data_IF_796845012609
#
_entry.id   IF_796845012609
#
_cell.length_a   1.000
_cell.length_b   1.000
_cell.length_c   1.000
_cell.angle_alpha   90.00
_cell.angle_beta   90.00
_cell.angle_gamma   90.00
#
_symmetry.space_group_name_H-M   'P 1'
#
loop_
_entity.id
_entity.type
_entity.pdbx_description
1 polymer ?
#
# COMPACT_ATOMS: atom_id res chain seq x y z
N UNK A 1 5.29 -6.23 -1.98
CA UNK A 1 6.26 -6.29 -0.26
C UNK A 1 7.42 -6.65 -0.11
N UNK A 2 7.97 -8.25 -1.42
CA UNK A 2 9.10 -9.01 -0.43
C UNK A 2 10.49 -7.72 -1.14
N UNK A 3 10.45 -6.96 -1.35
CA UNK A 3 11.22 -5.80 -2.52
C UNK A 3 11.00 -5.11 -1.37
N UNK A 4 10.17 -4.67 -0.96
CA UNK A 4 9.97 -3.57 0.15
C UNK A 4 10.80 -3.89 1.34
N UNK A 5 10.42 -5.31 1.87
CA UNK A 5 11.16 -5.95 3.12
C UNK A 5 12.54 -6.45 2.86
N UNK A 6 12.95 -6.35 1.25
CA UNK A 6 14.43 -6.85 1.16
C UNK A 6 15.33 -5.01 1.34
N UNK A 7 14.85 -4.25 0.84
CA UNK A 7 15.21 -2.95 0.76
C UNK A 7 15.10 -2.03 2.22
N UNK A 8 14.03 -1.80 3.18
CA UNK A 8 14.04 -1.32 4.01
C UNK A 8 14.45 -1.79 5.66
N UNK A 9 14.75 -3.02 5.43
CA UNK A 9 15.41 -4.06 6.23
C UNK A 9 14.40 -3.78 7.53
N UNK A 10 15.53 -3.49 8.84
CA UNK A 10 15.21 -3.51 9.78
C UNK A 10 13.85 -2.08 10.45
N UNK A 11 13.57 -1.20 9.29
CA UNK A 11 12.84 -0.09 9.44
C UNK A 11 11.57 -0.58 8.67
N UNK A 12 11.10 -1.00 8.10
CA UNK A 12 9.75 -2.02 7.80
C UNK A 12 9.26 -2.96 8.67
N UNK A 13 8.06 -2.67 8.97
CA UNK A 13 6.93 -3.47 9.40
C UNK A 13 5.94 -3.61 8.35
N UNK A 14 5.23 -5.03 8.82
CA UNK A 14 4.13 -5.48 8.04
C UNK A 14 2.92 -5.37 9.01
N UNK A 15 2.04 -4.35 9.52
CA UNK A 15 0.94 -5.07 10.06
C UNK A 15 -0.29 -4.83 9.85
N UNK A 16 -1.01 -5.59 10.58
CA UNK A 16 -2.60 -5.91 10.67
C UNK A 16 -3.46 -6.85 11.37
N UNK A 17 -4.57 -7.15 10.28
CA UNK A 17 -5.04 -8.61 10.87
C UNK A 17 -4.97 -9.99 9.99
N UNK A 18 -4.51 -11.14 10.66
CA UNK A 18 -3.92 -12.42 10.31
C UNK A 18 -2.55 -12.17 9.70
N UNK A 19 -1.61 -11.70 10.24
CA UNK A 19 -0.86 -11.34 9.37
C UNK A 19 0.24 -12.03 9.71
N UNK A 20 0.05 -12.89 10.75
CA UNK A 20 1.42 -14.13 11.27
C UNK A 20 0.42 -15.33 10.52
N UNK A 21 -0.35 -15.34 9.56
CA UNK A 21 -0.89 -16.78 8.96
C UNK A 21 -0.59 -16.01 7.41
N UNK A 22 -1.73 -16.47 6.92
CA UNK A 22 -1.40 -16.14 5.01
C UNK A 22 -1.91 -14.70 4.88
N UNK A 23 -2.27 -14.11 5.59
CA UNK A 23 -3.72 -12.91 5.08
C UNK A 23 -4.76 -13.54 4.16
N UNK A 24 -5.40 -12.51 4.28
CA UNK A 24 -6.64 -13.04 4.11
C UNK A 24 -6.94 -13.53 2.64
N UNK A 25 -5.75 -12.70 1.85
CA UNK A 25 -5.85 -13.31 0.09
C UNK A 25 -4.66 -13.97 0.30
N UNK A 26 -3.67 -14.15 1.09
CA UNK A 26 -2.42 -15.41 0.69
C UNK A 26 -1.05 -13.81 0.44
N UNK A 27 -1.38 -13.25 1.10
CA UNK A 27 0.09 -11.85 0.22
C UNK A 27 0.90 -11.82 1.29
N UNK A 28 0.97 -12.64 2.58
CA UNK A 28 1.89 -12.49 3.52
C UNK A 28 2.84 -14.21 3.41
N UNK A 29 2.06 -15.62 2.55
CA UNK A 29 3.12 -16.11 2.24
C UNK A 29 4.45 -16.24 1.32
N UNK A 30 4.64 -14.70 0.35
CA UNK A 30 6.12 -15.18 -0.26
C UNK A 30 6.50 -13.98 0.73
N UNK A 31 6.47 -13.42 1.97
CA UNK A 31 7.26 -12.86 2.81
C UNK A 31 7.86 -13.57 4.11
N UNK A 32 7.34 -14.93 4.23
CA UNK A 32 7.42 -15.94 5.28
C UNK A 32 8.37 -16.68 4.11
N UNK A 33 8.19 -17.24 2.84
CA UNK A 33 9.14 -17.86 2.19
C UNK A 33 10.24 -17.20 1.99
N UNK A 34 10.35 -16.46 1.82
CA UNK A 34 11.66 -15.47 1.83
C UNK A 34 12.47 -15.18 3.09
N UNK A 35 12.11 -15.36 4.63
CA UNK A 35 12.30 -15.43 5.91
C UNK A 35 11.58 -14.34 6.46
N UNK A 36 11.02 -13.48 5.92
CA UNK A 36 10.62 -12.28 6.56
C UNK A 36 9.62 -12.69 7.50
N UNK A 37 9.10 -13.27 8.25
CA UNK A 37 8.37 -13.91 8.98
C UNK A 37 8.39 -12.72 9.87
N UNK A 38 9.32 -12.63 10.76
CA UNK A 38 10.13 -11.57 11.90
C UNK A 38 9.23 -9.55 11.48
N UNK A 39 8.57 -9.64 10.24
CA UNK A 39 8.42 -8.36 9.84
C UNK A 39 6.65 -8.11 9.80
N UNK A 40 6.49 -9.75 10.12
CA UNK A 40 4.71 -9.87 10.13
C UNK A 40 4.47 -9.46 11.77
N UNK A 41 3.47 -8.23 11.97
CA UNK A 41 2.95 -8.18 13.51
C UNK A 41 1.24 -8.04 13.01
N UNK A 42 1.24 -9.03 13.93
CA UNK A 42 -0.78 -9.57 14.20
C UNK A 42 -0.77 -8.61 15.17
N UNK A 43 -2.62 -7.84 14.60
CA UNK A 43 -3.10 -6.45 15.29
C UNK A 43 -3.92 -6.97 16.05
N UNK A 44 -4.62 -6.23 17.01
CA UNK A 44 -6.08 -6.45 17.29
C UNK A 44 -7.00 -6.16 16.22
N UNK A 45 -8.01 -6.78 16.39
CA UNK A 45 -9.36 -6.53 15.48
C UNK A 45 -10.02 -5.30 15.65
N UNK A 46 -9.29 -3.99 15.13
CA UNK A 46 -9.20 -2.83 14.96
C UNK A 46 -8.85 -1.68 14.36
N UNK A 47 -9.78 -1.12 12.71
CA UNK A 47 -8.57 -0.72 12.19
C UNK A 47 -7.90 0.57 12.60
N UNK A 48 -8.58 1.36 13.69
CA UNK A 48 -8.18 2.37 14.33
C UNK A 48 -7.03 2.37 15.24
N UNK A 49 -7.08 1.02 15.80
CA UNK A 49 -5.58 0.29 16.65
C UNK A 49 -4.47 0.79 15.73
N UNK A 50 -4.34 -0.35 14.86
CA UNK A 50 -3.48 -0.48 13.41
C UNK A 50 -3.18 0.99 12.88
N UNK A 51 -4.16 1.90 12.18
CA UNK A 51 -3.60 2.81 11.82
C UNK A 51 -2.66 3.82 12.77
N UNK A 52 -3.24 3.81 13.74
CA UNK A 52 -2.44 4.39 15.24
C UNK A 52 -1.34 3.98 15.76
N UNK A 53 -1.46 2.87 15.58
CA UNK A 53 0.12 2.13 15.92
C UNK A 53 1.10 2.53 14.95
N UNK A 54 0.13 2.38 13.42
CA UNK A 54 1.41 2.48 12.44
C UNK A 54 1.81 3.79 12.24
N UNK A 55 0.75 4.94 12.69
CA UNK A 55 1.52 6.21 12.33
C UNK A 55 2.55 6.74 13.89
N UNK A 56 2.09 6.23 14.91
CA UNK A 56 3.17 5.72 16.22
C UNK A 56 4.45 5.50 15.85
N UNK A 57 5.05 4.31 14.61
CA UNK A 57 5.94 3.68 14.45
C UNK A 57 6.47 4.23 13.24
N UNK A 58 5.67 4.91 12.42
CA UNK A 58 6.37 5.84 11.33
C UNK A 58 7.19 7.50 11.88
N UNK A 59 6.41 7.57 12.93
CA UNK A 59 6.92 8.65 13.68
C UNK A 59 7.87 8.33 15.36
N UNK A 60 8.31 7.34 14.87
CA UNK A 60 9.29 6.27 16.00
C UNK A 60 10.28 6.22 14.76
N UNK A 61 10.94 6.29 13.68
CA UNK A 61 10.95 5.99 12.47
C UNK A 61 11.15 4.88 11.93
N UNK A 62 10.58 4.33 11.92
CA UNK A 62 10.00 2.94 11.09
C UNK A 62 9.42 3.68 9.96
N UNK A 63 9.07 2.58 9.19
CA UNK A 63 8.18 2.77 7.78
C UNK A 63 7.41 1.74 7.95
N UNK A 64 6.50 1.86 7.88
CA UNK A 64 5.38 0.36 8.19
C UNK A 64 4.14 0.84 7.22
N UNK A 65 4.20 -0.63 7.17
CA UNK A 65 2.95 -0.77 5.81
C UNK A 65 1.82 -1.63 6.43
N UNK A 66 0.87 -0.76 6.67
CA UNK A 66 -0.36 -1.34 7.12
C UNK A 66 -1.13 -1.93 6.61
N UNK A 67 -2.18 -2.64 7.24
CA UNK A 67 -3.10 -3.53 6.39
C UNK A 67 -4.55 -3.31 6.58
N UNK A 68 -5.46 -2.77 6.41
CA UNK A 68 -7.02 -3.00 6.64
C UNK A 68 -7.41 -4.05 5.47
N UNK A 69 -8.35 -4.68 5.97
CA UNK A 69 -8.47 -5.96 5.66
C UNK A 69 -10.01 -6.00 4.65
N UNK A 70 -10.62 -4.90 4.42
CA UNK A 70 -11.60 -4.97 3.21
C UNK A 70 -11.79 -3.27 3.42
N UNK A 71 -12.29 -2.70 2.62
CA UNK A 71 -12.75 -1.38 2.36
C UNK A 71 -13.66 -1.21 3.45
N UNK A 72 -14.73 -1.70 3.46
CA UNK A 72 -15.98 -1.53 4.51
C UNK A 72 -15.60 -1.36 5.73
N UNK A 73 -14.08 -1.89 6.24
CA UNK A 73 -14.16 -1.49 8.08
C UNK A 73 -13.23 -0.75 8.10
N UNK A 74 -12.72 0.09 6.69
CA UNK A 74 -12.17 1.68 6.72
C UNK A 74 -12.46 2.52 7.17
N UNK A 75 -13.99 2.84 7.61
CA UNK A 75 -14.59 3.37 8.34
C UNK A 75 -14.50 3.57 9.70
N UNK A 76 -13.83 2.50 10.18
CA UNK A 76 -13.14 2.55 11.85
C UNK A 76 -11.81 3.13 11.59
N UNK A 77 -11.21 3.19 10.27
CA UNK A 77 -9.90 4.14 10.11
C UNK A 77 -9.95 5.64 9.97
N UNK A 78 -11.20 6.18 9.28
CA UNK A 78 -11.07 7.48 8.92
C UNK A 78 -10.69 8.28 9.65
N UNK A 79 -10.99 8.34 10.84
CA UNK A 79 -10.54 9.70 11.96
C UNK A 79 -8.98 9.50 12.05
N UNK A 80 -8.39 7.91 12.25
CA UNK A 80 -7.20 7.53 12.37
C UNK A 80 -6.50 7.87 10.97
N UNK A 81 -7.06 8.32 9.78
CA UNK A 81 -6.33 8.77 8.61
C UNK A 81 -6.53 10.13 8.71
N UNK A 82 -7.53 10.49 8.50
CA UNK A 82 -7.70 12.08 8.03
C UNK A 82 -7.55 12.86 8.68
N UNK A 83 -7.75 12.82 10.09
CA UNK A 83 -7.45 13.74 11.31
C UNK A 83 -6.12 13.58 12.36
N UNK A 84 -5.74 12.42 11.80
CA UNK A 84 -4.53 12.36 12.54
C UNK A 84 -3.05 12.43 11.58
N UNK A 85 -2.84 11.01 10.95
CA UNK A 85 -2.09 10.73 10.23
C UNK A 85 -1.61 11.86 8.70
N UNK A 86 -2.78 12.33 8.46
CA UNK A 86 -2.70 13.30 7.00
C UNK A 86 -2.12 14.52 7.47
N UNK A 87 -2.56 15.16 8.86
CA UNK A 87 -2.48 16.65 9.95
C UNK A 87 -1.17 16.87 10.18
N UNK A 88 -0.57 15.75 10.41
CA UNK A 88 0.98 16.21 11.11
C UNK A 88 2.10 15.94 10.25
N UNK A 89 2.12 16.52 9.26
CA UNK A 89 2.76 17.17 8.50
C UNK A 89 3.17 19.07 8.40
N UNK A 90 1.40 19.08 8.12
CA UNK A 90 0.51 20.23 8.27
C UNK A 90 0.35 20.83 9.60
N UNK A 91 0.27 20.06 10.74
CA UNK A 91 0.60 20.77 12.33
C UNK A 91 1.85 20.98 13.07
N UNK A 92 2.76 20.16 12.79
CA UNK A 92 4.25 20.38 13.21
C UNK A 92 5.26 19.72 12.50
N UNK A 93 5.34 19.50 10.94
CA UNK A 93 6.27 19.22 10.24
C UNK A 93 6.26 17.96 10.18
N UNK A 94 6.03 17.22 10.85
CA UNK A 94 6.10 15.75 10.83
C UNK A 94 6.04 15.16 10.08
N UNK A 95 7.12 14.03 9.16
CA UNK A 95 7.04 12.88 8.38
C UNK A 95 6.18 11.89 9.01
N UNK A 96 5.31 11.30 7.65
CA UNK A 96 4.80 10.13 8.16
C UNK A 96 4.53 8.74 7.40
N UNK A 97 6.00 8.31 7.14
CA UNK A 97 6.07 7.58 6.19
C UNK A 97 5.27 6.05 6.34
N UNK A 98 4.00 5.78 5.94
CA UNK A 98 3.43 5.14 5.93
C UNK A 98 2.50 4.91 5.04
N UNK A 99 2.41 3.35 4.37
CA UNK A 99 1.12 3.16 3.30
C UNK A 99 0.31 1.92 3.97
N UNK A 100 -1.15 2.67 3.76
CA UNK A 100 -1.93 1.86 4.46
C UNK A 100 -2.90 1.08 2.71
N UNK A 101 -2.56 -0.26 2.78
CA UNK A 101 -2.77 -1.43 1.79
C UNK A 101 -4.69 -1.33 2.14
N UNK A 102 -5.79 -1.01 1.47
CA UNK A 102 -6.72 -1.71 1.58
C UNK A 102 -7.75 -2.65 0.27
N UNK A 103 -7.94 -3.89 0.73
CA UNK A 103 -8.43 -4.61 -0.72
C UNK A 103 -9.74 -4.22 -0.64
N UNK A 104 -10.56 -3.87 -1.48
CA UNK A 104 -11.72 -3.23 -1.91
C UNK A 104 -12.22 -3.37 -3.04
N UNK A 105 -13.67 -3.06 -3.29
CA UNK A 105 -14.69 -3.48 -4.37
C UNK A 105 -15.09 -4.31 -4.56
N UNK A 106 -15.87 -4.65 -5.95
CA UNK A 106 -16.45 -5.62 -6.14
C UNK A 106 -16.39 -6.98 -6.94
N UNK A 107 -17.41 -7.35 -7.64
CA UNK A 107 -16.89 -9.17 -8.59
C UNK A 107 -16.84 -10.05 -7.92
N UNK A 108 -16.16 -10.09 -6.34
CA UNK A 108 -15.82 -11.65 -6.11
C UNK A 108 -17.23 -12.08 -5.23
N UNK A 109 -18.37 -11.26 -4.95
CA UNK A 109 -19.56 -11.90 -4.37
C UNK A 109 -19.42 -11.97 -2.83
N UNK A 110 -18.96 -11.08 -2.31
CA UNK A 110 -17.98 -11.38 -0.80
C UNK A 110 -19.31 -10.57 0.07
N UNK A 111 -20.23 -9.97 -0.37
CA UNK A 111 -21.57 -9.72 0.59
C UNK A 111 -21.17 -7.94 0.71
N UNK A 112 -22.11 -7.01 1.79
CA UNK A 112 -22.00 -5.53 1.67
C UNK A 112 -21.05 -5.22 2.02
N UNK A 113 -20.19 -5.66 3.26
CA UNK A 113 -19.33 -5.31 3.71
C UNK A 113 -17.34 -5.11 3.16
N UNK A 114 -17.67 -6.53 2.08
CA UNK A 114 -16.54 -6.33 1.56
C UNK A 114 -16.51 -6.34 0.03
N UNK A 115 -17.29 -5.19 -0.65
CA UNK A 115 -17.01 -4.66 -1.90
C UNK A 115 -17.19 -3.37 -2.33
N UNK A 116 -16.80 -2.74 -0.76
CA UNK A 116 -17.16 -0.78 -0.88
C UNK A 116 -16.34 -0.53 -1.81
N UNK A 117 -16.64 0.80 -2.22
CA UNK A 117 -15.99 1.82 -3.11
C UNK A 117 -15.55 2.80 -1.89
N UNK A 118 -14.64 3.13 -1.73
CA UNK A 118 -14.18 4.10 -0.79
C UNK A 118 -13.10 5.27 -0.83
N UNK A 119 -12.74 5.44 -2.00
CA UNK A 119 -11.95 5.75 -2.86
C UNK A 119 -12.27 8.02 -2.23
N UNK A 120 -14.20 7.95 -2.58
CA UNK A 120 -14.58 9.40 -2.26
C UNK A 120 -14.22 10.01 -0.71
N UNK A 121 -14.76 8.47 0.41
CA UNK A 121 -13.97 8.90 1.89
C UNK A 121 -13.19 9.83 1.98
N UNK A 122 -11.79 9.43 1.28
CA UNK A 122 -10.81 9.73 1.66
C UNK A 122 -10.22 11.30 0.44
N UNK A 123 -10.71 11.10 -0.68
CA UNK A 123 -10.07 11.97 -1.32
C UNK A 123 -10.20 13.77 -1.09
N UNK A 124 -11.95 13.93 -0.24
CA UNK A 124 -11.90 15.09 0.04
C UNK A 124 -11.05 15.97 1.06
N UNK A 125 -10.10 15.10 1.72
CA UNK A 125 -9.17 15.87 2.95
C UNK A 125 -7.78 15.83 2.23
N UNK A 126 -6.79 16.76 2.41
CA UNK A 126 -5.65 17.05 2.17
C UNK A 126 -4.80 15.92 2.61
N UNK A 127 -3.65 16.01 2.21
CA UNK A 127 -2.62 15.48 3.39
C UNK A 127 -2.50 13.39 3.40
N UNK A 128 -3.26 13.09 2.52
CA UNK A 128 -3.55 11.94 1.68
C UNK A 128 -2.88 11.72 0.91
N UNK A 129 -2.55 10.67 0.28
CA UNK A 129 -1.97 10.16 -1.10
C UNK A 129 -2.52 9.23 -1.43
N UNK A 130 -3.89 9.27 -2.43
CA UNK A 130 -4.41 8.23 -2.51
C UNK A 130 -3.94 7.44 -4.00
N UNK A 131 -3.66 6.05 -3.98
CA UNK A 131 -3.36 5.69 -5.62
C UNK A 131 -4.29 4.15 -5.52
N UNK A 132 -4.57 3.94 -6.92
CA UNK A 132 -5.15 2.89 -7.31
C UNK A 132 -4.24 1.70 -8.49
N UNK A 133 -3.96 0.79 -8.20
CA UNK A 133 -3.44 -0.21 -8.71
C UNK A 133 -4.51 -0.71 -10.27
N UNK A 134 -4.05 -0.99 -11.27
CA UNK A 134 -5.28 -1.67 -12.32
C UNK A 134 -4.54 -2.51 -13.10
N UNK A 135 -3.53 -2.97 -12.91
CA UNK A 135 -2.59 -3.90 -13.63
C UNK A 135 -1.80 -4.34 -12.85
N UNK A 136 -1.36 -5.64 -12.03
CA UNK A 136 -0.13 -6.41 -11.93
C UNK A 136 1.63 -5.84 -11.66
N UNK A 137 1.20 -4.79 -12.83
CA UNK A 137 2.28 -3.94 -12.94
C UNK A 137 2.07 -2.73 -12.54
N UNK A 138 1.63 -2.25 -12.75
CA UNK A 138 0.94 -0.94 -11.27
C UNK A 138 0.92 -1.08 -9.66
N UNK A 139 0.29 -2.42 -9.81
CA UNK A 139 0.20 -2.92 -8.45
C UNK A 139 2.37 -2.95 -7.82
N UNK A 140 3.00 -3.35 -8.83
CA UNK A 140 3.93 -3.28 -7.84
C UNK A 140 5.10 -1.70 -7.96
N UNK A 141 4.53 -1.25 -9.06
CA UNK A 141 5.17 0.22 -9.09
C UNK A 141 4.77 0.71 -8.17
N UNK A 142 3.29 1.42 -8.49
CA UNK A 142 2.75 2.13 -7.35
C UNK A 142 3.30 1.88 -5.87
N UNK A 143 3.40 0.16 -5.36
CA UNK A 143 3.71 0.13 -4.03
C UNK A 143 5.13 0.38 -3.59
N UNK A 144 5.73 0.34 -4.62
CA UNK A 144 7.15 0.02 -4.45
C UNK A 144 7.32 2.19 -4.56
N UNK A 145 6.98 2.77 -5.28
CA UNK A 145 7.38 4.22 -4.98
C UNK A 145 6.26 4.72 -4.29
N UNK A 146 5.41 4.07 -3.67
CA UNK A 146 3.95 5.02 -2.86
C UNK A 146 4.62 4.72 -1.33
N UNK A 147 5.54 3.46 -0.90
CA UNK A 147 5.99 3.55 0.46
C UNK A 147 7.60 4.17 0.20
N UNK A 148 7.79 4.49 -0.86
CA UNK A 148 9.22 5.29 -0.89
C UNK A 148 9.03 6.60 0.06
N UNK A 149 7.80 7.41 -0.38
CA UNK A 149 7.16 8.41 -0.14
C UNK A 149 7.16 8.70 1.84
N UNK A 150 7.70 10.02 2.22
CA UNK A 150 7.49 10.31 3.77
C UNK A 150 5.76 10.70 3.92
N UNK A 151 5.05 10.64 3.34
CA UNK A 151 3.86 11.26 3.52
C UNK A 151 2.84 9.45 3.29
N UNK A 152 1.79 10.12 4.12
CA UNK A 152 0.54 8.57 4.34
C UNK A 152 0.04 8.54 3.06
N UNK A 153 0.21 7.29 2.12
CA UNK A 153 -0.46 6.33 1.66
C UNK A 153 -1.36 5.94 1.71
N UNK A 154 -2.83 6.10 0.90
CA UNK A 154 -3.63 4.74 0.84
C UNK A 154 -3.33 3.93 -0.21
N UNK A 155 -3.59 2.73 -0.73
CA UNK A 155 -3.33 2.03 -1.50
C UNK A 155 -4.27 1.10 -1.56
N UNK A 156 -5.23 1.40 -2.30
CA UNK A 156 -6.73 1.32 -2.66
C UNK A 156 -6.56 -0.11 -3.79
N UNK A 157 -6.76 -1.53 -3.20
CA UNK A 157 -6.39 -2.47 -4.26
C UNK A 157 -7.53 -3.06 -4.37
N UNK A 158 -8.20 -3.03 -6.08
CA UNK A 158 -9.58 -3.44 -6.44
C UNK A 158 -9.19 -5.82 -6.06
N UNK A 159 -9.80 -5.89 -5.30
CA UNK A 159 -10.12 -7.74 -5.40
C UNK A 159 -10.48 -8.08 -6.42
N UNK A 160 -11.53 -7.74 -7.32
CA UNK A 160 -12.12 -8.11 -8.15
C UNK A 160 -10.95 -8.37 -9.89
N UNK A 161 -9.44 -8.04 -9.25
CA UNK A 161 -8.00 -8.20 -10.11
C UNK A 161 -7.25 -8.84 -9.45
N UNK A 162 -7.96 -9.52 -8.31
CA UNK A 162 -5.89 -10.10 -7.78
C UNK A 162 -5.97 -11.57 -8.70
N UNK A 163 -6.97 -11.88 -9.46
CA UNK A 163 -6.99 -12.72 -10.32
C UNK A 163 -6.04 -12.84 -11.54
N UNK A 164 -5.48 -11.45 -11.86
CA UNK A 164 -4.86 -11.40 -12.90
C UNK A 164 -3.70 -11.70 -13.32
N UNK A 165 -3.08 -12.72 -13.52
CA UNK A 165 -1.77 -13.18 -13.80
C UNK A 165 -0.90 -12.81 -14.87
N UNK A 166 -0.07 -11.79 -15.02
CA UNK A 166 1.06 -11.64 -15.79
C UNK A 166 1.26 -9.93 -15.91
N UNK A 167 2.76 -9.76 -16.50
CA UNK A 167 3.24 -8.79 -16.82
C UNK A 167 4.46 -8.58 -16.75
N UNK A 168 4.88 -7.76 -17.04
CA UNK A 168 7.03 -7.63 -16.60
C UNK A 168 6.86 -5.84 -16.38
N UNK A 169 7.60 -5.55 -15.28
CA UNK A 169 8.01 -4.06 -14.95
C UNK A 169 8.18 -2.81 -15.50
N UNK A 170 7.86 -1.63 -15.10
CA UNK A 170 8.43 -0.48 -15.81
C UNK A 170 9.66 -0.62 -15.56
N UNK A 171 10.66 -1.57 -15.32
CA UNK A 171 12.15 -1.68 -14.64
C UNK A 171 12.59 -3.19 -15.42
N UNK A 172 11.65 -3.76 -15.75
CA UNK A 172 11.47 -5.38 -17.18
C UNK A 172 11.49 -5.98 -16.15
N UNK A 173 11.20 -6.08 -15.12
CA UNK A 173 11.27 -7.61 -14.12
C UNK A 173 10.16 -8.56 -14.69
N UNK A 174 9.99 -9.58 -14.37
CA UNK A 174 8.81 -10.34 -15.02
C UNK A 174 7.97 -10.51 -13.37
N UNK A 175 6.85 -10.27 -13.34
CA UNK A 175 5.80 -10.26 -12.46
C UNK A 175 5.61 -11.73 -12.52
N UNK A 176 5.54 -12.53 -13.86
CA UNK A 176 5.12 -14.29 -13.95
C UNK A 176 6.62 -14.91 -13.40
N UNK A 177 6.00 -14.96 -12.23
CA UNK A 177 6.98 -16.43 -10.96
C UNK A 177 7.86 -16.75 -11.84
N UNK A 178 8.53 -17.18 -12.60
CA UNK A 178 10.02 -18.35 -12.86
C UNK A 178 11.31 -17.24 -12.97
N UNK A 179 12.25 -18.88 -12.13
CA UNK A 179 13.22 -19.28 -11.31
C UNK A 179 14.02 -19.08 -12.75
N UNK A 180 15.32 -17.46 -12.54
CA UNK A 180 16.68 -17.22 -13.05
C UNK A 180 17.02 -18.00 -14.32
N UNK A 181 18.15 -17.56 -15.06
CA UNK A 181 18.38 -16.19 -15.22
C UNK A 181 18.60 -15.59 -16.39
N UNK A 182 18.83 -14.16 -16.81
CA UNK A 182 20.33 -13.29 -17.90
C UNK A 182 19.09 -12.86 -18.96
N UNK A 183 20.07 -11.95 -19.17
CA UNK A 183 20.15 -10.64 -19.68
C UNK A 183 19.11 -9.34 -20.12
N UNK A 184 19.77 -8.08 -20.20
CA UNK A 184 19.59 -7.10 -20.07
C UNK A 184 18.37 -6.38 -21.64
N UNK A 185 17.73 -5.17 -21.66
CA UNK A 185 18.17 -4.58 -22.77
C UNK A 185 17.28 -2.94 -22.39
N UNK A 186 17.54 -1.85 -22.61
CA UNK A 186 16.51 -0.64 -22.73
C UNK A 186 15.96 -0.37 -23.66
N UNK A 187 14.64 0.32 -23.28
CA UNK A 187 14.42 1.98 -23.81
C UNK A 187 12.99 2.58 -24.19
N UNK A 188 12.57 3.76 -23.18
CA UNK A 188 11.88 4.54 -24.19
C UNK A 188 11.24 5.76 -23.04
N UNK A 189 11.67 6.79 -23.25
CA UNK A 189 10.93 8.29 -22.42
C UNK A 189 9.05 8.29 -23.14
N UNK A 190 9.19 9.17 -21.72
CA UNK A 190 8.03 10.47 -22.36
C UNK A 190 7.15 10.70 -20.90
N UNK A 191 7.00 11.86 -20.68
CA UNK A 191 6.65 12.64 -19.35
C UNK A 191 5.29 12.44 -19.34
N UNK A 192 4.79 11.59 -17.79
CA UNK A 192 3.70 12.26 -17.15
C UNK A 192 3.57 10.58 -15.95
N UNK A 193 4.60 11.20 -15.03
CA UNK A 193 4.83 10.49 -13.85
C UNK A 193 5.56 11.31 -12.53
N UNK A 194 4.87 10.35 -11.13
CA UNK A 194 5.88 10.88 -10.34
C UNK A 194 6.62 9.69 -10.03
N UNK A 195 8.29 9.83 -10.20
CA UNK A 195 9.23 9.05 -10.45
C UNK A 195 9.04 8.61 -11.63
N UNK A 196 9.64 6.68 -12.18
CA UNK A 196 9.29 6.01 -12.95
C UNK A 196 7.42 5.49 -12.64
N UNK A 197 6.46 6.22 -12.02
CA UNK A 197 4.85 5.17 -12.13
C UNK A 197 4.31 6.15 -13.23
N UNK A 198 3.57 5.74 -13.85
CA UNK A 198 2.39 6.51 -14.90
C UNK A 198 1.22 6.58 -13.77
N UNK A 199 0.81 8.17 -14.33
CA UNK A 199 -0.29 8.92 -13.37
C UNK A 199 -1.41 9.02 -14.73
N UNK A 200 -2.87 8.40 -14.35
CA UNK A 200 -3.90 8.80 -15.04
C UNK A 200 -4.78 9.80 -13.96
N UNK A 201 -4.33 10.35 -13.04
CA UNK A 201 -5.18 11.39 -12.46
C UNK A 201 -4.43 11.14 -11.09
N UNK A 202 -4.05 13.07 -10.80
CA UNK A 202 -3.87 13.01 -9.87
C UNK A 202 -4.24 14.16 -9.03
N UNK A 203 -4.93 14.68 -7.87
CA UNK A 203 -5.56 15.69 -7.74
C UNK A 203 -4.19 16.30 -6.22
N UNK A 204 -3.32 16.90 -6.97
CA UNK A 204 -2.51 17.73 -6.03
C UNK A 204 -2.79 18.80 -5.40
N UNK A 205 -3.43 19.32 -4.79
CA UNK A 205 -4.01 20.16 -4.03
C UNK A 205 -2.11 21.03 -3.93
N UNK A 206 -1.75 21.99 -4.23
CA UNK A 206 -0.68 22.32 -4.23
C UNK A 206 -0.89 24.03 -3.27
N UNK A 207 0.12 24.67 -1.62
CA UNK A 207 0.09 25.19 -1.05
C UNK A 207 -0.29 26.46 -1.77
N UNK A 208 -1.38 27.68 -0.89
CA UNK A 208 -1.43 28.57 -1.21
C UNK A 208 -0.22 29.30 -0.08
#
# INVERSE_FOLDING_TARGET
MVSLADKYGDSIIFMGEDMEVAGAFGMNLPLKARGHSNKLLDMPLSEAIIIHSATGAALGGMRPLAEIQFGGFAALAMNPLINNAAQLRWRWGAEVPLTVRIPLGGKTRSGPFHANMIESWFANDPGLIIVFPSTPQDAYDLLVESHALNDPVVYLEHIGLYGLRGGNTGWGHSINQIVEPIQFINAFQWDNSIGEARVVGAVRMSRL
#
